data_IF_062904837991
#
_entry.id   IF_062904837991
#
_cell.length_a   1.000
_cell.length_b   1.000
_cell.length_c   1.000
_cell.angle_alpha   90.00
_cell.angle_beta   90.00
_cell.angle_gamma   90.00
#
_symmetry.space_group_name_H-M   'P 1'
#
loop_
_entity.id
_entity.type
_entity.pdbx_description
1 polymer ?
#
# COMPACT_ATOMS: atom_id res chain seq x y z
N UNK A 1 -20.37 -4.61 -27.40
CA UNK A 1 -18.60 -5.15 -28.11
C UNK A 1 -17.57 -4.10 -26.84
N UNK A 2 -17.70 -2.76 -26.64
CA UNK A 2 -16.62 -1.92 -25.72
C UNK A 2 -16.74 -2.66 -24.14
N UNK A 3 -18.12 -3.10 -23.81
CA UNK A 3 -17.77 -3.43 -22.28
C UNK A 3 -17.16 -4.85 -21.90
N UNK A 4 -17.21 -5.82 -23.19
CA UNK A 4 -16.70 -6.78 -23.39
C UNK A 4 -14.84 -6.84 -23.02
N UNK A 5 -14.25 -5.65 -23.93
CA UNK A 5 -13.58 -5.40 -24.08
C UNK A 5 -12.26 -5.07 -21.93
N UNK A 6 -13.45 -4.21 -22.00
CA UNK A 6 -13.22 -3.65 -20.81
C UNK A 6 -13.03 -4.56 -19.67
N UNK A 7 -13.33 -5.73 -19.66
CA UNK A 7 -14.02 -6.30 -18.46
C UNK A 7 -12.56 -7.48 -18.76
N UNK A 8 -12.16 -7.94 -20.07
CA UNK A 8 -10.96 -8.65 -20.61
C UNK A 8 -10.04 -7.93 -20.24
N UNK A 9 -9.96 -6.76 -20.26
CA UNK A 9 -8.33 -5.48 -20.13
C UNK A 9 -7.99 -5.75 -18.55
N UNK A 10 -9.37 -6.37 -17.44
CA UNK A 10 -9.37 -6.56 -15.91
C UNK A 10 -8.65 -7.39 -15.94
N UNK A 11 -9.31 -8.76 -16.39
CA UNK A 11 -8.95 -10.29 -16.40
C UNK A 11 -7.62 -10.43 -17.00
N UNK A 12 -6.77 -9.31 -18.05
CA UNK A 12 -5.01 -9.46 -18.41
C UNK A 12 -4.35 -8.98 -17.20
N UNK A 13 -4.80 -8.08 -16.24
CA UNK A 13 -4.43 -7.17 -15.47
C UNK A 13 -3.59 -8.44 -14.31
N UNK A 14 -2.36 -8.03 -14.25
CA UNK A 14 -1.19 -8.93 -13.16
C UNK A 14 -2.06 -8.37 -11.74
N UNK A 15 -2.32 -9.46 -11.05
CA UNK A 15 -2.37 -9.27 -9.40
C UNK A 15 -1.55 -8.57 -8.61
N UNK A 16 -1.79 -7.39 -8.82
CA UNK A 16 -0.85 -6.09 -7.66
C UNK A 16 -0.25 -7.31 -6.53
N UNK A 17 0.67 -7.85 -6.29
CA UNK A 17 1.12 -8.81 -5.57
C UNK A 17 1.67 -7.57 -4.11
N UNK A 18 0.84 -7.68 -3.48
CA UNK A 18 1.81 -6.71 -2.03
C UNK A 18 3.18 -7.62 -1.83
N UNK A 19 3.94 -6.55 -2.16
CA UNK A 19 5.38 -6.53 -1.63
C UNK A 19 4.76 -7.67 -0.12
N UNK A 20 5.76 -8.97 -0.02
CA UNK A 20 5.83 -9.70 0.64
C UNK A 20 5.62 -8.83 2.12
N UNK A 21 5.11 -8.73 3.20
CA UNK A 21 5.10 -7.83 3.89
C UNK A 21 4.44 -6.96 4.05
N UNK A 22 3.77 -5.81 2.90
CA UNK A 22 3.35 -4.79 3.43
C UNK A 22 2.15 -5.28 3.92
N UNK A 23 2.12 -3.79 5.23
CA UNK A 23 1.45 -3.44 6.40
C UNK A 23 0.03 -3.25 6.04
N UNK A 24 -0.78 -4.19 7.03
CA UNK A 24 -2.11 -3.89 6.32
C UNK A 24 -3.03 -2.49 6.59
N UNK A 25 -2.43 -1.84 7.26
CA UNK A 25 -2.86 0.17 7.11
C UNK A 25 -2.25 0.31 6.10
N UNK A 26 -1.45 -0.22 4.93
CA UNK A 26 -0.75 0.54 3.69
C UNK A 26 -0.83 0.46 2.39
N UNK A 27 -0.03 0.52 1.51
CA UNK A 27 -0.65 0.72 0.27
C UNK A 27 1.00 0.13 -0.47
N UNK A 28 1.64 -0.61 -1.27
CA UNK A 28 2.76 -1.13 -1.05
C UNK A 28 2.90 -1.29 -2.86
N UNK A 29 3.59 -0.40 -3.62
CA UNK A 29 4.00 -0.32 -5.18
C UNK A 29 5.27 -0.32 -5.40
N UNK A 30 6.32 -1.22 -6.04
CA UNK A 30 7.74 -1.50 -5.99
C UNK A 30 7.71 -1.92 -4.82
N UNK A 31 9.42 -0.76 -3.94
CA UNK A 31 9.57 -0.49 -3.07
C UNK A 31 8.98 0.81 -2.13
N UNK A 32 8.19 1.81 -2.68
CA UNK A 32 6.85 2.60 -2.42
C UNK A 32 6.58 1.71 -0.80
N UNK A 33 6.44 2.33 0.33
CA UNK A 33 5.04 2.22 0.96
C UNK A 33 4.61 3.49 1.48
N UNK A 34 3.17 3.18 1.43
CA UNK A 34 1.90 4.22 1.54
C UNK A 34 1.28 3.94 2.24
N UNK A 35 1.58 4.58 4.04
CA UNK A 35 0.55 4.81 5.26
C UNK A 35 0.10 6.12 5.77
N UNK A 36 0.18 7.02 4.44
CA UNK A 36 -0.44 8.25 5.05
C UNK A 36 -1.67 8.31 4.86
N UNK A 37 -2.09 9.21 5.28
CA UNK A 37 -3.73 9.60 6.44
C UNK A 37 -4.51 8.68 6.65
N UNK A 38 -3.90 7.77 7.17
CA UNK A 38 -4.38 6.62 7.63
C UNK A 38 -5.01 7.00 9.08
N UNK A 39 -4.56 8.10 9.70
CA UNK A 39 -4.89 8.32 11.06
C UNK A 39 -4.13 7.31 12.41
N UNK A 40 -3.40 6.92 11.48
CA UNK A 40 -2.22 5.64 12.63
C UNK A 40 -1.79 6.54 13.92
N UNK A 41 -1.68 5.86 15.23
CA UNK A 41 -1.25 6.49 16.30
C UNK A 41 0.14 5.84 16.72
N UNK A 42 1.02 6.13 17.50
CA UNK A 42 2.00 4.78 17.33
C UNK A 42 1.94 3.64 17.81
N UNK A 43 0.36 3.58 18.37
CA UNK A 43 -0.01 2.09 19.07
C UNK A 43 -0.83 1.48 17.74
N UNK A 44 -0.52 2.08 16.87
CA UNK A 44 -1.32 1.21 15.48
C UNK A 44 -0.48 1.09 14.56
N UNK A 45 0.88 1.92 15.05
CA UNK A 45 1.45 1.59 13.62
C UNK A 45 2.22 0.31 13.22
N UNK A 46 2.43 0.23 12.30
CA UNK A 46 3.32 -0.96 12.22
C UNK A 46 4.82 -1.06 12.85
N UNK A 47 5.03 -2.61 13.12
CA UNK A 47 6.43 -2.32 13.76
C UNK A 47 7.49 -3.00 13.04
N UNK A 48 6.72 -3.22 11.70
CA UNK A 48 8.27 -3.56 10.46
C UNK A 48 7.31 -3.29 9.07
N UNK A 49 8.35 -3.00 8.64
CA UNK A 49 8.05 -2.56 6.84
C UNK A 49 8.82 -3.82 6.46
N UNK A 50 8.30 -3.62 5.01
CA UNK A 50 9.36 -4.45 3.67
C UNK A 50 11.00 -4.25 3.87
N UNK A 51 11.88 -4.78 3.79
CA UNK A 51 13.46 -4.78 4.11
C UNK A 51 13.27 -3.76 3.23
N UNK A 52 13.25 -3.61 1.63
CA UNK A 52 13.47 -3.49 0.42
C UNK A 52 13.04 -1.67 0.45
N UNK A 53 11.96 -1.66 1.69
CA UNK A 53 11.45 -0.23 1.68
C UNK A 53 12.47 1.22 1.05
N UNK A 54 12.70 1.75 0.39
CA UNK A 54 13.24 3.23 -0.11
C UNK A 54 12.36 4.19 0.12
N UNK A 55 11.54 4.31 -0.06
CA UNK A 55 10.55 5.09 0.39
C UNK A 55 8.93 4.70 1.32
N UNK A 56 8.51 5.56 2.59
CA UNK A 56 7.56 5.39 3.71
C UNK A 56 7.62 6.92 4.17
N UNK A 57 6.02 6.65 3.39
CA UNK A 57 5.09 7.91 3.67
C UNK A 57 4.14 7.68 5.07
N UNK A 58 4.10 8.54 5.98
CA UNK A 58 3.52 8.95 7.30
C UNK A 58 2.56 10.01 7.61
N UNK A 59 3.57 10.55 6.45
CA UNK A 59 2.54 12.05 6.39
C UNK A 59 0.88 12.47 6.79
N UNK A 60 0.21 12.57 7.42
CA UNK A 60 -1.35 13.21 7.89
C UNK A 60 -1.80 12.38 8.55
N UNK A 61 -0.59 11.63 9.56
CA UNK A 61 -1.02 10.65 10.66
C UNK A 61 -1.63 11.70 11.89
N UNK A 62 -1.86 10.83 13.24
CA UNK A 62 -1.66 10.81 14.30
C UNK A 62 -0.24 11.14 15.66
N UNK A 63 0.39 11.11 14.49
CA UNK A 63 1.78 10.81 15.18
C UNK A 63 2.35 11.98 16.24
N UNK A 64 1.66 11.67 17.58
CA UNK A 64 2.10 12.69 18.34
C UNK A 64 3.10 12.43 19.30
N UNK A 65 3.94 13.29 19.47
CA UNK A 65 5.12 13.07 20.24
C UNK A 65 5.18 12.56 21.81
#
# INVERSE_FOLDING_TARGET
>A
PRGALSLLLLLLAPPSRPAAGCPAPCSCAGTLVDCGRRGLTWASLPTAFPVDTTELVLTGNNLTA
#
